data_IF_159044256612
#
_entry.id   IF_159044256612
#
_cell.length_a   1.000
_cell.length_b   1.000
_cell.length_c   1.000
_cell.angle_alpha   90.00
_cell.angle_beta   90.00
_cell.angle_gamma   90.00
#
_symmetry.space_group_name_H-M   'P 1'
#
loop_
_entity.id
_entity.type
_entity.pdbx_description
1 polymer ?
#
# COMPACT_ATOMS: atom_id res chain seq x y z
N UNK A 1 -41.41 -7.53 -21.86
CA UNK A 1 -40.37 -6.18 -21.59
C UNK A 1 -39.16 -6.78 -21.16
N UNK A 2 -37.97 -6.50 -22.09
CA UNK A 2 -37.03 -7.05 -21.78
C UNK A 2 -36.06 -5.76 -21.61
N UNK A 3 -35.30 -6.01 -20.31
CA UNK A 3 -34.42 -4.92 -19.85
C UNK A 3 -32.74 -5.46 -20.38
N UNK A 4 -32.20 -4.78 -21.17
CA UNK A 4 -30.77 -5.59 -21.82
C UNK A 4 -29.63 -4.60 -20.78
N UNK A 5 -28.66 -5.48 -20.70
CA UNK A 5 -27.13 -4.83 -19.41
C UNK A 5 -26.01 -4.37 -20.72
N UNK A 6 -26.05 -3.24 -20.75
CA UNK A 6 -24.90 -2.64 -21.19
C UNK A 6 -23.04 -3.24 -20.66
N UNK A 7 -22.64 -4.07 -21.65
CA UNK A 7 -21.40 -4.19 -21.79
C UNK A 7 -20.41 -2.92 -22.16
N UNK A 8 -19.62 -2.52 -21.56
CA UNK A 8 -18.28 -1.26 -21.54
C UNK A 8 -17.33 -2.16 -22.05
N UNK A 9 -16.65 -2.14 -23.55
CA UNK A 9 -15.92 -2.55 -24.71
C UNK A 9 -14.83 -1.43 -24.88
N UNK A 10 -13.37 -1.55 -24.00
CA UNK A 10 -13.00 -0.31 -24.69
C UNK A 10 -11.91 -0.54 -25.57
N UNK A 11 -11.92 -0.38 -26.53
CA UNK A 11 -11.04 0.15 -27.96
C UNK A 11 -9.63 0.38 -27.89
N UNK A 12 -8.78 -0.56 -27.64
CA UNK A 12 -7.31 -0.21 -27.98
C UNK A 12 -6.98 0.61 -29.19
N UNK A 13 -6.95 1.61 -29.77
CA UNK A 13 -6.38 2.18 -30.98
C UNK A 13 -4.65 1.91 -30.57
N UNK A 14 -4.45 0.87 -31.75
CA UNK A 14 -2.65 1.17 -31.90
C UNK A 14 -2.55 1.89 -32.94
N UNK A 15 -1.55 2.59 -32.62
CA UNK A 15 -0.47 3.59 -33.86
C UNK A 15 0.79 2.89 -33.39
N UNK A 16 1.03 2.11 -34.78
CA UNK A 16 2.49 2.28 -35.19
C UNK A 16 4.04 3.18 -35.01
N UNK A 17 4.51 2.83 -34.89
CA UNK A 17 5.72 3.62 -35.06
C UNK A 17 7.48 2.54 -34.77
N UNK A 18 7.87 2.26 -35.89
CA UNK A 18 9.01 1.19 -35.90
C UNK A 18 10.48 2.31 -35.45
N UNK A 19 11.47 1.54 -35.17
CA UNK A 19 12.68 1.99 -34.80
C UNK A 19 14.35 1.37 -34.22
N UNK A 20 14.77 0.51 -35.10
CA UNK A 20 15.24 0.18 -35.27
C UNK A 20 17.30 0.47 -34.75
N UNK A 21 18.00 -0.42 -33.97
CA UNK A 21 18.43 0.48 -33.23
C UNK A 21 19.91 -0.85 -33.15
N UNK A 22 20.99 -1.03 -33.91
CA UNK A 22 21.91 -1.71 -33.61
C UNK A 22 22.35 -2.26 -32.23
N UNK A 23 22.61 -3.55 -32.34
CA UNK A 23 23.81 -4.40 -31.28
C UNK A 23 24.75 -4.06 -31.65
N UNK A 24 25.64 -3.57 -30.22
CA UNK A 24 26.62 -3.27 -29.49
C UNK A 24 27.26 -4.32 -28.52
N UNK A 25 27.84 -5.75 -28.87
CA UNK A 25 28.56 -6.35 -27.79
C UNK A 25 29.88 -5.93 -27.77
N UNK A 26 30.15 -5.57 -26.14
CA UNK A 26 31.10 -5.45 -25.28
C UNK A 26 31.78 -6.63 -25.06
N UNK A 27 32.61 -7.01 -25.61
CA UNK A 27 33.40 -7.88 -24.64
C UNK A 27 34.54 -7.54 -23.75
N UNK A 28 33.87 -7.91 -22.34
CA UNK A 28 34.56 -7.72 -21.49
C UNK A 28 35.44 -9.47 -21.21
N UNK A 29 36.77 -9.29 -21.37
CA UNK A 29 37.73 -10.20 -20.95
C UNK A 29 37.45 -10.68 -19.47
N UNK A 30 37.56 -11.36 -19.38
CA UNK A 30 38.01 -11.62 -17.67
C UNK A 30 38.60 -13.40 -17.42
N UNK A 31 39.87 -13.09 -17.71
CA UNK A 31 40.67 -14.67 -17.36
C UNK A 31 40.42 -14.87 -16.01
N UNK A 32 40.06 -15.73 -15.40
CA UNK A 32 40.05 -16.82 -14.24
C UNK A 32 39.68 -17.94 -13.98
N UNK A 33 40.01 -18.82 -13.52
CA UNK A 33 40.03 -20.58 -13.80
C UNK A 33 38.76 -21.20 -12.67
N UNK A 34 37.85 -20.00 -12.66
CA UNK A 34 36.27 -20.63 -11.89
C UNK A 34 35.07 -19.76 -12.51
N UNK A 35 34.10 -20.50 -12.92
CA UNK A 35 32.84 -20.32 -13.75
C UNK A 35 32.24 -19.57 -12.63
N UNK A 36 31.51 -18.08 -13.05
CA UNK A 36 31.03 -17.40 -12.13
C UNK A 36 29.29 -18.05 -13.05
N UNK A 37 28.86 -18.69 -11.84
CA UNK A 37 27.39 -19.13 -11.76
C UNK A 37 26.85 -17.51 -11.75
N UNK A 38 26.36 -17.33 -12.50
CA UNK A 38 25.56 -16.32 -12.67
C UNK A 38 24.09 -16.64 -12.24
N UNK A 39 23.80 -15.84 -10.88
CA UNK A 39 22.67 -16.42 -10.24
C UNK A 39 21.74 -15.25 -10.87
N UNK A 40 20.28 -15.81 -11.45
CA UNK A 40 19.68 -15.14 -12.41
C UNK A 40 18.46 -15.26 -11.42
N UNK A 41 18.14 -13.82 -10.04
CA UNK A 41 17.44 -12.93 -9.03
C UNK A 41 17.05 -12.46 -9.63
N UNK A 42 16.18 -13.02 -10.74
CA UNK A 42 14.81 -12.30 -11.17
C UNK A 42 13.83 -12.59 -11.92
N UNK A 43 14.17 -14.71 -12.15
CA UNK A 43 12.84 -14.99 -12.98
C UNK A 43 12.02 -15.85 -12.25
N UNK A 44 11.75 -15.10 -11.22
CA UNK A 44 10.19 -15.56 -10.65
C UNK A 44 8.97 -14.57 -10.47
N UNK A 45 9.10 -13.20 -11.61
CA UNK A 45 8.51 -12.03 -11.68
C UNK A 45 7.21 -13.11 -12.43
N UNK A 46 5.93 -12.64 -11.84
CA UNK A 46 4.53 -13.48 -12.38
C UNK A 46 4.67 -12.57 -13.93
N UNK A 47 4.69 -13.12 -14.94
CA UNK A 47 4.49 -11.99 -16.61
C UNK A 47 2.97 -11.93 -16.42
N UNK A 48 2.33 -12.06 -15.37
CA UNK A 48 0.92 -11.66 -15.59
C UNK A 48 0.01 -10.99 -14.20
N UNK A 49 0.95 -10.21 -13.49
CA UNK A 49 0.06 -8.74 -12.36
C UNK A 49 -0.28 -8.00 -13.10
N UNK A 50 -1.34 -7.48 -12.93
CA UNK A 50 -1.61 -6.32 -13.36
C UNK A 50 -0.71 -4.86 -12.46
N UNK A 51 -0.05 -5.40 -11.53
CA UNK A 51 0.84 -4.66 -11.03
C UNK A 51 2.00 -4.35 -11.71
N UNK A 52 3.11 -3.63 -11.53
CA UNK A 52 4.71 -3.46 -12.44
C UNK A 52 5.08 -4.39 -11.63
N UNK A 53 5.10 -4.55 -10.04
CA UNK A 53 6.25 -4.54 -9.10
C UNK A 53 5.27 -4.76 -7.87
N UNK A 54 6.06 -4.98 -6.45
CA UNK A 54 5.40 -5.76 -5.40
C UNK A 54 5.20 -4.14 -4.82
N UNK A 55 5.86 -3.15 -4.87
CA UNK A 55 5.78 -1.84 -4.25
C UNK A 55 4.75 -1.37 -5.09
N UNK A 56 4.57 -0.80 -6.33
CA UNK A 56 2.90 -0.42 -6.75
C UNK A 56 1.83 -1.08 -6.26
N UNK A 57 1.97 -2.57 -6.45
CA UNK A 57 0.53 -3.08 -5.38
C UNK A 57 0.44 -2.84 -3.95
N UNK A 58 1.41 -2.44 -3.20
CA UNK A 58 1.12 -2.10 -2.01
C UNK A 58 0.49 -0.59 -1.72
N UNK A 59 1.38 -0.04 -2.88
CA UNK A 59 0.68 1.20 -2.86
C UNK A 59 -0.48 1.26 -3.23
N UNK A 60 -1.27 0.96 -4.25
CA UNK A 60 -2.48 0.48 -4.29
C UNK A 60 -3.86 -0.45 -3.28
N UNK A 61 -2.89 -1.13 -2.54
CA UNK A 61 -3.70 -1.91 -1.47
C UNK A 61 -3.82 -0.82 -0.22
N UNK A 62 -2.80 -0.36 -0.33
CA UNK A 62 -3.13 0.59 1.38
C UNK A 62 -3.68 1.70 0.42
N UNK A 63 -3.91 2.07 -0.71
CA UNK A 63 -5.24 2.84 -0.83
C UNK A 63 -6.79 2.39 -0.35
N UNK A 64 -6.92 1.08 -1.19
CA UNK A 64 -7.68 0.13 -0.68
C UNK A 64 -8.16 0.35 0.67
N UNK A 65 -7.71 -0.10 1.33
CA UNK A 65 -7.74 -0.21 3.12
C UNK A 65 -8.09 1.44 3.29
N UNK A 66 -7.41 1.99 3.15
CA UNK A 66 -7.75 3.53 3.65
C UNK A 66 -9.42 3.74 2.75
N UNK A 67 -9.57 3.54 1.82
CA UNK A 67 -11.09 3.81 1.25
C UNK A 67 -12.03 2.84 1.70
N UNK A 68 -12.02 1.61 2.24
CA UNK A 68 -12.87 0.87 3.04
C UNK A 68 -13.28 1.75 4.29
N UNK A 69 -12.24 1.99 4.87
CA UNK A 69 -12.17 2.85 6.22
C UNK A 69 -12.94 4.27 6.33
N UNK A 70 -12.41 5.03 5.69
CA UNK A 70 -13.28 6.39 5.28
C UNK A 70 -14.61 6.13 4.54
N UNK A 71 -14.84 5.44 4.01
CA UNK A 71 -16.24 4.56 3.66
C UNK A 71 -17.03 4.27 4.84
N UNK A 72 -16.53 3.65 6.02
CA UNK A 72 -17.00 2.71 6.76
C UNK A 72 -16.93 4.44 7.97
N UNK A 73 -16.28 5.12 7.93
CA UNK A 73 -16.27 6.42 8.77
C UNK A 73 -17.52 7.31 8.20
N UNK A 74 -17.26 7.47 6.78
CA UNK A 74 -18.90 8.20 5.99
C UNK A 74 -19.77 7.66 6.93
N UNK A 75 -20.10 6.19 6.85
CA UNK A 75 -21.28 5.88 7.07
C UNK A 75 -21.53 6.04 8.92
N UNK A 76 -20.07 6.31 9.27
CA UNK A 76 -20.98 5.88 11.31
C UNK A 76 -21.15 7.49 11.84
N UNK A 77 -21.17 8.04 10.87
CA UNK A 77 -21.86 9.46 10.93
C UNK A 77 -22.17 9.89 12.22
N UNK A 78 -21.17 10.17 12.90
CA UNK A 78 -21.16 11.23 14.12
C UNK A 78 -20.77 12.59 13.95
N UNK A 79 -22.23 12.90 13.05
CA UNK A 79 -22.56 14.32 13.15
C UNK A 79 -22.84 14.65 14.20
N UNK A 80 -22.61 14.09 15.50
CA UNK A 80 -22.80 14.13 16.79
C UNK A 80 -22.37 15.34 17.84
N UNK A 81 -22.36 16.59 17.24
CA UNK A 81 -21.95 17.88 17.92
C UNK A 81 -22.46 18.89 16.94
N UNK A 82 -23.55 20.07 16.88
CA UNK A 82 -24.17 20.83 15.98
C UNK A 82 -23.31 21.99 15.80
N UNK A 83 -21.62 21.69 16.08
CA UNK A 83 -21.36 23.08 15.98
C UNK A 83 -19.60 22.80 15.18
N UNK A 84 -19.78 22.36 14.28
CA UNK A 84 -18.34 21.76 13.33
C UNK A 84 -17.13 21.64 13.84
N UNK A 85 -17.48 21.18 15.13
CA UNK A 85 -16.06 20.56 16.11
C UNK A 85 -15.69 19.17 15.50
N UNK A 86 -14.35 19.17 14.66
CA UNK A 86 -13.63 18.09 14.59
C UNK A 86 -13.34 17.02 15.66
N UNK A 87 -13.93 16.09 15.24
CA UNK A 87 -13.12 14.96 16.36
C UNK A 87 -12.27 15.10 17.24
N UNK A 88 -12.40 14.36 18.33
CA UNK A 88 -10.92 14.85 19.22
C UNK A 88 -9.27 13.64 18.73
N UNK A 89 -9.97 12.97 17.99
CA UNK A 89 -8.45 12.59 16.97
C UNK A 89 -8.55 12.74 15.86
N UNK A 90 -8.86 14.25 15.07
CA UNK A 90 -8.60 14.56 13.93
C UNK A 90 -7.54 14.76 13.60
N UNK A 91 -7.08 14.47 12.65
CA UNK A 91 -5.69 14.89 12.14
C UNK A 91 -4.57 13.53 12.63
N UNK A 92 -5.27 12.84 13.51
CA UNK A 92 -4.42 11.62 14.16
C UNK A 92 -4.48 10.22 13.38
N UNK A 93 -3.51 9.76 12.58
CA UNK A 93 -3.73 8.57 12.36
C UNK A 93 -2.54 7.72 13.16
N UNK A 94 -3.42 6.37 13.47
CA UNK A 94 -2.47 5.60 14.34
C UNK A 94 -2.22 4.35 13.82
N UNK A 95 -0.93 3.52 13.52
CA UNK A 95 -0.50 1.85 13.69
C UNK A 95 -0.42 1.03 14.83
N UNK A 96 -0.96 -0.03 14.63
CA UNK A 96 -0.79 -1.13 16.23
C UNK A 96 0.05 -2.02 15.87
N UNK A 97 1.29 -2.23 16.74
CA UNK A 97 2.21 -2.92 16.16
C UNK A 97 2.26 -3.94 17.94
N UNK A 98 2.06 -5.30 17.35
CA UNK A 98 2.01 -6.60 18.07
C UNK A 98 0.38 -6.33 19.41
N UNK A 99 0.81 -6.96 20.63
CA UNK A 99 -0.53 -7.23 21.30
C UNK A 99 -1.07 -5.94 21.83
N UNK A 100 -2.24 -6.01 22.45
CA UNK A 100 -2.83 -4.73 23.22
C UNK A 100 -3.75 -4.88 23.58
N UNK A 101 -4.11 -4.14 24.54
CA UNK A 101 -5.32 -4.36 25.46
C UNK A 101 -5.92 -2.34 25.48
N UNK A 102 -6.78 -1.87 25.09
CA UNK A 102 -8.18 -2.50 23.94
C UNK A 102 -7.24 -3.31 22.97
N UNK A 103 -8.07 -4.01 22.18
CA UNK A 103 -7.61 -5.12 20.89
C UNK A 103 -6.85 -4.24 19.89
N UNK A 104 -6.76 -4.41 19.10
CA UNK A 104 -6.17 -3.61 18.09
C UNK A 104 -8.00 -3.20 16.76
N UNK A 105 -8.62 -3.94 17.04
CA UNK A 105 -10.07 -3.86 16.14
C UNK A 105 -10.74 -2.56 17.21
N UNK A 106 -10.92 -2.20 18.44
CA UNK A 106 -11.39 -1.61 19.35
C UNK A 106 -10.83 -0.41 19.19
N UNK A 107 -9.74 -0.28 19.12
CA UNK A 107 -8.67 0.97 18.96
C UNK A 107 -9.45 1.20 17.27
N UNK A 108 -9.27 0.60 16.12
CA UNK A 108 -9.72 1.02 15.01
C UNK A 108 -11.27 1.43 15.19
N UNK A 109 -11.98 0.79 15.80
CA UNK A 109 -13.67 1.36 16.20
C UNK A 109 -13.51 2.58 16.88
N UNK A 110 -12.38 2.48 18.04
CA UNK A 110 -12.09 4.40 18.42
C UNK A 110 -11.68 5.42 17.51
N UNK A 111 -10.69 5.00 16.80
CA UNK A 111 -10.61 5.75 15.79
C UNK A 111 -11.66 6.06 14.78
N UNK A 112 -12.37 5.64 14.43
CA UNK A 112 -13.54 5.89 13.59
C UNK A 112 -14.64 6.56 13.93
N UNK A 113 -14.87 6.20 14.94
CA UNK A 113 -16.07 6.61 16.03
C UNK A 113 -15.25 8.40 16.46
N UNK A 114 -13.87 8.94 16.37
CA UNK A 114 -13.89 10.00 17.09
C UNK A 114 -13.05 10.85 16.42
N UNK A 115 -13.19 10.14 14.85
CA UNK A 115 -12.41 11.28 13.77
C UNK A 115 -10.60 11.06 13.08
N UNK A 116 -10.13 9.77 13.64
CA UNK A 116 -9.17 9.66 13.21
C UNK A 116 -8.75 8.50 12.26
N UNK A 117 -7.89 7.98 12.04
CA UNK A 117 -7.13 7.63 10.95
C UNK A 117 -6.89 6.07 11.54
N UNK A 118 -7.04 4.71 10.94
CA UNK A 118 -6.36 3.37 11.18
C UNK A 118 -5.75 2.96 10.13
N UNK A 119 -4.12 2.99 9.82
CA UNK A 119 -3.27 2.47 9.47
C UNK A 119 -3.24 0.53 9.51
N UNK A 120 -3.27 -0.09 8.55
CA UNK A 120 -2.90 -1.50 8.35
C UNK A 120 -1.47 -1.53 8.53
N UNK A 121 -0.49 -1.16 7.14
CA UNK A 121 0.87 -0.63 7.52
C UNK A 121 1.78 0.62 7.60
N UNK A 122 2.25 0.57 8.25
CA UNK A 122 3.66 1.17 8.95
C UNK A 122 3.89 1.75 7.73
N UNK A 123 3.66 3.24 7.75
CA UNK A 123 4.34 4.32 6.82
C UNK A 123 4.54 5.62 7.49
N UNK A 124 6.30 6.08 7.32
CA UNK A 124 6.52 6.95 7.90
C UNK A 124 5.58 8.73 7.59
N UNK A 125 5.25 8.34 6.36
CA UNK A 125 4.54 9.72 5.93
C UNK A 125 2.60 10.00 5.85
N UNK A 126 2.46 8.68 6.81
CA UNK A 126 0.90 8.93 7.20
C UNK A 126 0.63 8.34 8.37
N UNK A 127 1.75 7.60 9.16
CA UNK A 127 1.26 7.16 10.63
C UNK A 127 1.69 8.30 11.56
N UNK A 128 1.09 8.56 12.14
CA UNK A 128 1.67 10.09 13.45
C UNK A 128 1.72 9.00 14.28
N UNK A 129 1.00 8.14 15.03
CA UNK A 129 1.13 7.74 16.01
C UNK A 129 1.80 5.93 16.46
N UNK A 130 2.08 5.27 16.75
CA UNK A 130 2.56 3.66 16.51
C UNK A 130 1.75 3.25 18.05
N UNK A 131 0.82 2.46 18.30
CA UNK A 131 0.31 1.96 19.80
C UNK A 131 0.76 0.42 20.05
N UNK A 132 1.15 0.27 21.30
CA UNK A 132 2.25 -0.60 21.41
C UNK A 132 2.05 -1.18 22.47
N UNK A 133 2.11 -2.32 23.41
CA UNK A 133 2.11 -2.53 24.78
C UNK A 133 3.77 -2.55 25.17
N UNK A 134 4.29 -3.51 23.92
CA UNK A 134 5.84 -4.07 24.31
C UNK A 134 7.05 -3.73 23.24
N UNK A 135 8.07 -2.82 22.98
CA UNK A 135 8.46 -2.81 21.59
C UNK A 135 9.86 -3.35 21.97
N UNK A 136 10.58 -4.07 21.78
CA UNK A 136 11.30 -4.58 21.73
C UNK A 136 12.78 -3.84 20.81
N UNK A 137 13.68 -2.97 21.48
CA UNK A 137 14.66 -2.11 21.13
C UNK A 137 15.07 -2.84 19.28
N UNK A 138 15.03 -3.63 19.37
CA UNK A 138 15.56 -4.01 17.70
C UNK A 138 14.66 -3.45 16.84
N UNK A 139 12.98 -3.48 17.28
CA UNK A 139 11.91 -2.78 16.42
C UNK A 139 12.18 -1.36 16.47
N UNK A 140 12.46 -0.66 17.42
CA UNK A 140 12.53 0.76 18.00
C UNK A 140 13.17 1.70 16.16
N UNK A 141 14.33 0.69 16.31
CA UNK A 141 15.51 1.06 15.10
C UNK A 141 14.29 1.23 13.55
N UNK A 142 13.39 0.39 13.32
CA UNK A 142 12.72 0.97 12.63
C UNK A 142 11.95 1.90 12.34
N UNK A 143 11.43 2.76 13.07
CA UNK A 143 10.41 3.90 13.17
C UNK A 143 11.35 4.94 13.75
N UNK A 144 12.81 4.70 13.71
CA UNK A 144 13.72 6.04 13.68
C UNK A 144 13.60 6.22 11.90
N UNK A 145 13.93 7.75 11.30
CA UNK A 145 14.34 8.39 10.63
C UNK A 145 15.96 7.69 9.95
#
# INVERSE_FOLDING_TARGET
MAFESPSHTAASSSSSASGNAKKRKTMSDSSGPFPRIRNPRNSLRPKNSPFADFGSYMVEKNKKLREQFDSAASTSSLQDSGDGKKGIFHGVSIFVDGFTVPSSQELKAYMLKHGGRFENYFSTHTVTHIICSHLPDGKKRNFRY
#
